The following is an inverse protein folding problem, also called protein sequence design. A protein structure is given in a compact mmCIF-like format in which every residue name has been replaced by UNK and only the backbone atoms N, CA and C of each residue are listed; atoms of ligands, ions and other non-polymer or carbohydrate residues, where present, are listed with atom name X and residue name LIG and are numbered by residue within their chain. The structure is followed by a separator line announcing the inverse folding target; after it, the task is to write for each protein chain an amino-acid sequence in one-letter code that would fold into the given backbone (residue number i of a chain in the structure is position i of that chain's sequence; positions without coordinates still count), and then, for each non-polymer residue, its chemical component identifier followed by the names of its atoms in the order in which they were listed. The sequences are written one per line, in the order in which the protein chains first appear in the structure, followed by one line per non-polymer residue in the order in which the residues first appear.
data_IF_489301065368
#
_entry.id   IF_489301065368
#
_cell.length_a   1.000
_cell.length_b   1.000
_cell.length_c   1.000
_cell.angle_alpha   90.00
_cell.angle_beta   90.00
_cell.angle_gamma   90.00
#
_symmetry.space_group_name_H-M   'P 1'
#
loop_
_entity.id
_entity.type
_entity.pdbx_description
1 polymer ?
#
# COMPACT_ATOMS: atom_id res chain seq x y z
N UNK A 1 -1.03 -5.45 39.87
CA UNK A 1 -0.14 -4.63 38.82
C UNK A 1 -0.92 -5.64 37.67
N UNK A 2 -1.87 -5.10 37.03
CA UNK A 2 -1.94 -6.09 35.39
C UNK A 2 -0.90 -5.07 34.30
N UNK A 3 -0.02 -5.96 33.90
CA UNK A 3 0.78 -5.50 33.26
C UNK A 3 0.22 -5.43 32.03
N UNK A 4 0.27 -3.82 31.59
CA UNK A 4 -0.59 -3.79 29.96
C UNK A 4 0.03 -4.35 28.82
N UNK A 5 -0.88 -4.91 28.44
CA UNK A 5 -0.37 -6.17 27.00
C UNK A 5 0.07 -5.14 26.49
N UNK A 6 0.79 -5.42 25.40
CA UNK A 6 1.40 -4.58 24.32
C UNK A 6 0.55 -4.23 23.23
N UNK A 7 0.08 -3.02 22.94
CA UNK A 7 -0.70 -2.96 21.79
C UNK A 7 -0.02 -3.16 20.49
N UNK A 8 -0.94 -4.10 19.71
CA UNK A 8 0.12 -3.79 18.17
C UNK A 8 -0.71 -3.58 17.05
N UNK A 9 -0.32 -2.72 15.88
CA UNK A 9 -0.95 -2.77 14.87
C UNK A 9 0.11 -3.30 13.39
N UNK A 10 -0.37 -3.46 12.79
CA UNK A 10 -0.34 -3.85 11.11
C UNK A 10 -0.30 -2.73 10.57
N UNK A 11 1.13 -2.70 9.50
CA UNK A 11 0.78 -1.14 8.78
C UNK A 11 1.12 -2.12 7.21
N UNK A 12 0.15 -2.34 6.18
CA UNK A 12 0.32 -2.96 4.98
C UNK A 12 0.98 -1.87 4.14
N UNK A 13 2.14 -1.82 3.63
CA UNK A 13 2.77 -0.79 2.68
C UNK A 13 2.61 -0.93 1.24
N UNK A 14 1.72 -0.11 0.56
CA UNK A 14 2.23 -0.12 -0.93
C UNK A 14 1.86 -1.09 -1.43
N UNK A 15 0.68 -2.47 -1.67
CA UNK A 15 0.55 -3.20 -1.79
C UNK A 15 -0.78 -3.04 -3.43
N UNK A 16 0.09 -2.53 -4.53
CA UNK A 16 -0.69 -1.54 -5.55
C UNK A 16 -0.04 -2.05 -7.02
N UNK A 17 -0.73 -2.56 -7.70
CA UNK A 17 -0.60 -2.86 -9.16
C UNK A 17 0.34 -2.48 -9.91
N UNK A 18 1.20 -1.35 -9.62
CA UNK A 18 2.14 -0.58 -10.29
C UNK A 18 3.35 -1.21 -9.64
N UNK A 19 3.41 -2.01 -8.13
CA UNK A 19 4.54 -2.23 -7.35
C UNK A 19 4.61 -3.68 -7.55
N UNK A 20 3.45 -4.33 -8.03
CA UNK A 20 3.69 -5.82 -8.65
C UNK A 20 4.00 -5.77 -10.13
N UNK A 21 4.33 -7.55 -10.56
CA UNK A 21 4.63 -7.90 -11.34
C UNK A 21 3.88 -7.50 -12.77
N UNK A 22 4.82 -6.51 -13.90
CA UNK A 22 3.11 -6.33 -15.25
C UNK A 22 3.29 -4.61 -14.90
N UNK A 23 3.73 -3.79 -13.30
CA UNK A 23 3.36 -2.07 -13.08
C UNK A 23 4.67 -1.86 -13.49
N UNK A 24 4.00 -0.64 -13.46
CA UNK A 24 5.15 0.87 -13.86
C UNK A 24 6.53 0.54 -13.06
N UNK A 25 6.31 0.12 -11.66
CA UNK A 25 7.86 -0.06 -10.84
C UNK A 25 7.87 -1.45 -10.37
N UNK A 26 6.97 -2.81 -11.13
CA UNK A 26 6.83 -4.17 -10.99
C UNK A 26 8.18 -4.43 -10.46
N UNK A 27 7.85 -5.34 -8.55
CA UNK A 27 8.95 -5.83 -8.47
C UNK A 27 8.30 -7.44 -8.72
N UNK A 28 9.81 -8.05 -9.30
CA UNK A 28 9.66 -9.39 -9.22
C UNK A 28 9.17 -10.47 -8.49
N UNK A 29 8.25 -10.94 -8.48
CA UNK A 29 7.61 -11.89 -7.90
C UNK A 29 7.10 -11.31 -6.35
N UNK A 30 6.89 -9.68 -6.84
CA UNK A 30 6.42 -9.11 -5.46
C UNK A 30 5.17 -9.40 -4.80
N UNK A 31 3.91 -9.83 -6.01
CA UNK A 31 2.84 -9.99 -5.35
C UNK A 31 2.72 -11.82 -4.73
N UNK A 32 4.00 -12.20 -4.29
CA UNK A 32 3.96 -13.49 -3.88
C UNK A 32 4.02 -13.20 -2.16
N UNK A 33 3.71 -12.35 -1.33
CA UNK A 33 3.91 -11.58 -0.22
C UNK A 33 2.62 -11.24 0.26
N UNK A 34 1.76 -11.03 -0.65
CA UNK A 34 0.50 -11.23 -0.56
C UNK A 34 -0.81 -11.83 0.02
N UNK A 35 -0.62 -13.46 -0.03
CA UNK A 35 -0.53 -13.88 0.88
C UNK A 35 -0.22 -14.15 2.41
N UNK A 36 0.97 -13.60 2.87
CA UNK A 36 1.28 -13.50 4.11
C UNK A 36 0.39 -12.45 4.67
N UNK A 37 0.49 -11.10 3.67
CA UNK A 37 -0.16 -10.08 4.40
C UNK A 37 -1.71 -10.45 4.66
N UNK A 38 -1.95 -11.21 3.79
CA UNK A 38 -3.58 -11.40 4.38
C UNK A 38 -4.15 -12.26 5.75
N UNK A 39 -2.81 -13.28 5.45
CA UNK A 39 -2.85 -13.63 6.99
C UNK A 39 -2.32 -13.12 8.05
N UNK A 40 -1.98 -12.13 8.36
CA UNK A 40 -1.86 -10.94 9.04
C UNK A 40 -2.83 -10.14 9.16
N UNK A 41 -3.21 -9.84 8.60
CA UNK A 41 -4.42 -8.84 8.59
C UNK A 41 -5.78 -9.18 9.50
N UNK A 42 -5.89 -10.72 8.21
CA UNK A 42 -6.90 -11.75 9.32
C UNK A 42 -6.89 -12.11 10.55
N UNK A 43 -5.19 -12.01 11.26
CA UNK A 43 -4.92 -12.21 12.50
C UNK A 43 -5.14 -11.04 13.39
N UNK A 44 -4.86 -9.87 12.96
CA UNK A 44 -5.30 -8.53 13.68
C UNK A 44 -6.45 -8.42 13.79
N UNK A 45 -7.41 -8.85 12.53
CA UNK A 45 -8.76 -8.65 12.66
C UNK A 45 -9.45 -9.25 14.03
N UNK A 46 -8.91 -10.45 13.88
CA UNK A 46 -9.85 -11.29 15.06
C UNK A 46 -9.29 -11.03 16.35
N UNK A 47 -8.27 -10.08 16.45
CA UNK A 47 -7.81 -9.80 17.82
C UNK A 47 -8.31 -8.46 18.60
N UNK A 48 -9.11 -7.66 17.30
CA UNK A 48 -9.41 -6.31 17.63
C UNK A 48 -8.06 -5.32 17.28
N UNK A 49 -7.11 -5.80 16.72
CA UNK A 49 -6.09 -4.76 16.64
C UNK A 49 -5.94 -3.65 15.18
N UNK A 50 -5.75 -2.67 15.40
CA UNK A 50 -5.96 -2.08 13.88
C UNK A 50 -5.09 -2.33 12.95
N UNK A 51 -5.39 -2.63 11.79
CA UNK A 51 -4.94 -2.47 10.49
C UNK A 51 -5.09 -1.04 9.69
N UNK A 52 -3.50 -0.87 9.06
CA UNK A 52 -3.27 0.77 8.88
C UNK A 52 -3.21 0.24 7.02
N UNK A 53 -3.01 0.73 5.97
CA UNK A 53 -2.71 0.48 4.53
C UNK A 53 -2.25 2.17 4.12
N UNK A 54 -1.33 1.69 2.99
CA UNK A 54 -0.92 2.44 2.86
C UNK A 54 -0.91 3.02 1.22
N UNK A 55 -1.10 4.05 0.68
CA UNK A 55 -0.68 4.11 -0.94
C UNK A 55 0.01 5.48 -1.43
N UNK A 56 0.82 4.65 -2.43
CA UNK A 56 1.92 5.66 -2.58
C UNK A 56 0.15 6.78 -4.11
N UNK A 57 0.20 7.80 -4.10
CA UNK A 57 -0.67 7.72 -4.73
C UNK A 57 -0.27 10.04 -5.79
N UNK A 58 0.17 10.02 -6.71
CA UNK A 58 0.72 10.71 -7.48
C UNK A 58 0.06 11.72 -7.95
N UNK A 59 -0.05 13.02 -7.61
CA UNK A 59 -0.95 13.51 -9.46
C UNK A 59 -0.43 13.32 -10.46
N UNK A 60 -0.83 13.66 -11.70
CA UNK A 60 -0.10 13.16 -12.98
C UNK A 60 0.64 13.87 -13.15
N UNK A 61 1.00 15.14 -12.89
CA UNK A 61 1.94 16.26 -12.71
C UNK A 61 2.83 16.64 -11.45
N UNK A 62 3.80 15.82 -11.83
CA UNK A 62 4.91 16.03 -10.36
C UNK A 62 6.22 15.91 -10.43
N UNK A 63 6.84 16.86 -9.95
CA UNK A 63 8.38 16.64 -9.84
C UNK A 63 9.12 15.85 -8.99
N UNK A 64 7.79 14.95 -8.85
CA UNK A 64 8.26 13.43 -8.20
C UNK A 64 8.82 12.63 -10.21
N UNK A 65 7.78 12.56 -11.01
CA UNK A 65 7.93 11.97 -11.94
C UNK A 65 9.54 12.64 -12.80
N UNK A 66 10.64 11.64 -13.69
CA UNK A 66 11.50 11.93 -14.52
C UNK A 66 10.80 12.89 -15.79
N UNK A 67 9.55 12.99 -15.70
CA UNK A 67 8.74 13.76 -17.30
C UNK A 67 8.63 15.04 -16.66
N UNK A 68 8.80 15.43 -15.40
CA UNK A 68 8.91 16.51 -15.14
C UNK A 68 10.16 17.02 -14.23
N UNK A 69 11.43 16.42 -14.04
CA UNK A 69 12.77 16.78 -13.76
C UNK A 69 12.91 15.99 -12.09
N UNK A 70 11.97 14.35 -11.97
CA UNK A 70 12.23 13.93 -10.93
C UNK A 70 13.27 12.44 -11.30
N UNK A 71 13.24 11.93 -10.28
CA UNK A 71 14.08 10.49 -10.27
C UNK A 71 13.21 9.13 -11.08
N UNK A 72 11.52 9.27 -10.77
CA UNK A 72 11.14 7.92 -10.96
C UNK A 72 10.28 7.67 -12.30
N UNK A 73 9.66 6.76 -12.97
CA UNK A 73 9.03 6.98 -13.74
C UNK A 73 7.65 7.40 -13.45
N UNK A 74 6.87 7.24 -14.12
CA UNK A 74 5.16 7.41 -13.99
C UNK A 74 4.42 6.35 -13.25
N UNK A 75 4.28 6.69 -12.46
CA UNK A 75 3.75 5.47 -11.25
C UNK A 75 2.54 5.84 -10.25
N UNK A 76 1.69 4.79 -9.89
CA UNK A 76 0.76 5.11 -8.56
C UNK A 76 0.25 6.29 -9.14
N UNK A 77 -0.59 6.88 -10.40
CA UNK A 77 -1.13 8.27 -10.74
C UNK A 77 -2.61 8.04 -9.82
N UNK A 78 -2.80 9.12 -9.59
CA UNK A 78 -4.15 9.35 -8.72
C UNK A 78 -5.47 8.79 -9.98
N UNK A 79 -6.39 7.73 -9.00
CA UNK A 79 -7.45 7.41 -10.23
C UNK A 79 -6.66 6.35 -11.29
N UNK A 80 -5.88 5.92 -11.37
CA UNK A 80 -4.71 5.23 -12.41
C UNK A 80 -5.06 3.76 -12.15
N UNK A 81 -5.38 2.31 -12.73
CA UNK A 81 -5.15 0.86 -12.61
C UNK A 81 -3.95 0.61 -11.66
N UNK A 82 -2.99 1.23 -12.15
CA UNK A 82 -1.84 1.27 -11.74
C UNK A 82 -1.98 1.33 -9.94
N UNK A 83 -2.25 2.74 -9.61
CA UNK A 83 -2.78 3.23 -8.09
C UNK A 83 -3.13 2.35 -7.37
N UNK A 84 -4.43 1.35 -8.38
CA UNK A 84 -5.07 0.85 -7.44
C UNK A 84 -4.59 -0.43 -6.53
N UNK A 85 -5.25 -1.01 -5.60
CA UNK A 85 -4.33 -2.18 -4.51
C UNK A 85 -4.60 -3.11 -5.14
N UNK A 86 -3.70 -4.03 -5.26
CA UNK A 86 -4.05 -5.51 -6.07
C UNK A 86 -5.16 -6.06 -5.94
N UNK A 87 -5.36 -6.82 -6.32
CA UNK A 87 -6.85 -7.45 -6.50
C UNK A 87 -6.58 -8.52 -5.15
N UNK A 88 -5.65 -9.36 -5.18
CA UNK A 88 -5.68 -9.97 -4.16
C UNK A 88 -5.29 -9.93 -2.85
N UNK A 89 -5.28 -8.46 -2.52
CA UNK A 89 -5.19 -7.88 -1.40
C UNK A 89 -6.50 -7.67 -0.68
N UNK A 90 -6.49 -8.26 0.68
CA UNK A 90 -7.92 -8.47 1.06
C UNK A 90 -7.46 -7.57 2.60
N UNK A 91 -8.46 -6.04 2.39
CA UNK A 91 -8.47 -5.67 3.59
C UNK A 91 -9.85 -5.08 4.22
N UNK A 92 -10.05 -4.75 5.76
CA UNK A 92 -11.67 -4.79 5.88
C UNK A 92 -11.67 -2.61 5.21
N UNK A 93 -12.81 -2.81 4.99
CA UNK A 93 -13.60 -1.59 3.97
C UNK A 93 -13.09 -0.56 5.01
N UNK A 94 -13.45 -0.61 6.29
CA UNK A 94 -12.85 -0.09 7.52
C UNK A 94 -11.70 0.53 8.00
N UNK A 95 -10.42 -0.22 7.16
CA UNK A 95 -9.44 -0.02 7.44
C UNK A 95 -9.21 1.53 6.88
N UNK A 96 -8.38 2.37 7.27
CA UNK A 96 -7.68 3.71 7.56
C UNK A 96 -7.01 3.48 6.23
N UNK A 97 -7.35 4.14 5.32
CA UNK A 97 -6.04 4.18 3.77
C UNK A 97 -5.30 5.25 3.70
N UNK A 98 -4.08 5.27 3.95
CA UNK A 98 -3.12 6.43 4.24
C UNK A 98 -2.28 6.55 2.51
N UNK A 99 -2.89 7.86 2.44
CA UNK A 99 -2.30 8.54 0.83
C UNK A 99 -1.01 9.34 1.34
N UNK A 100 0.20 8.65 0.88
CA UNK A 100 1.29 9.68 0.44
C UNK A 100 2.33 10.37 -0.91
N UNK A 101 2.75 11.35 -1.20
CA UNK A 101 3.24 11.22 -2.89
C UNK A 101 2.13 12.24 -3.31
N UNK A 102 1.59 13.74 -2.24
CA UNK A 102 0.76 14.14 -3.08
C UNK A 102 1.34 15.63 -3.69
N UNK A 103 2.85 15.88 -3.40
CA UNK A 103 2.99 16.96 -4.23
C UNK A 103 3.15 17.25 -5.36
N UNK A 104 3.12 18.63 -5.57
CA UNK A 104 3.50 18.82 -7.02
C UNK A 104 4.81 19.15 -7.53
#
# INVERSE_FOLDING_TARGET
MSSLKPKKALLVVDVQNDFCPGGALGIPNGHQIIPAINRYIKAFQKENWPVFVTRDWHPQFTRHFKKFGGAWPEHCIEGSPGAQFHPDLEFPKEALVMSKGMDM
#
